data_IF_624357051207
#
_entry.id   IF_624357051207
#
_cell.length_a   1.000
_cell.length_b   1.000
_cell.length_c   1.000
_cell.angle_alpha   90.00
_cell.angle_beta   90.00
_cell.angle_gamma   90.00
#
_symmetry.space_group_name_H-M   'P 1'
#
loop_
_entity.id
_entity.type
_entity.pdbx_description
1 polymer ?
#
# COMPACT_ATOMS: atom_id res chain seq x y z
N UNK A 1 30.13 9.38 2.45
CA UNK A 1 29.60 8.22 2.67
C UNK A 1 27.98 8.74 2.40
N UNK A 2 27.32 7.61 1.48
CA UNK A 2 26.11 7.65 1.49
C UNK A 2 25.49 7.39 2.70
N UNK A 3 24.57 8.37 2.99
CA UNK A 3 24.06 7.90 4.58
C UNK A 3 23.05 6.70 4.30
N UNK A 4 23.06 6.04 4.67
CA UNK A 4 22.07 4.49 4.94
C UNK A 4 20.74 5.20 5.64
N UNK A 5 19.74 5.00 4.69
CA UNK A 5 18.70 5.12 5.11
C UNK A 5 18.00 4.13 5.65
N UNK A 6 17.57 3.23 7.16
CA UNK A 6 17.12 2.20 7.21
C UNK A 6 15.88 2.26 6.91
N UNK A 7 15.26 0.87 6.66
CA UNK A 7 14.06 0.40 6.52
C UNK A 7 13.27 0.69 7.55
N UNK A 8 11.99 1.23 7.74
CA UNK A 8 11.06 1.75 8.96
C UNK A 8 10.18 1.06 8.77
N UNK A 9 9.60 0.64 10.45
CA UNK A 9 8.67 -0.78 10.57
C UNK A 9 7.96 -0.15 11.27
N UNK A 10 6.62 -0.02 11.42
CA UNK A 10 5.49 0.08 12.15
C UNK A 10 4.80 -1.12 12.13
N UNK A 11 4.43 -1.21 13.83
CA UNK A 11 3.15 -2.27 14.09
C UNK A 11 2.54 -1.49 14.07
N UNK A 12 1.09 -2.43 13.39
CA UNK A 12 -0.43 -2.09 13.69
C UNK A 12 -1.08 -3.67 14.60
N UNK A 13 -1.73 -2.79 15.73
CA UNK A 13 -2.60 -4.08 16.71
C UNK A 13 -4.06 -3.98 15.86
N UNK A 14 -4.55 -4.60 15.83
CA UNK A 14 -6.42 -4.58 15.53
C UNK A 14 -7.13 -5.07 16.47
N UNK A 15 -8.03 -4.18 16.74
CA UNK A 15 -9.15 -4.91 17.93
C UNK A 15 -9.50 -6.39 17.48
N UNK A 16 -9.77 -6.97 18.43
CA UNK A 16 -10.88 -8.06 18.57
C UNK A 16 -11.66 -8.19 17.55
N UNK A 17 -11.84 -9.24 17.08
CA UNK A 17 -12.99 -9.16 15.66
C UNK A 17 -14.12 -10.01 16.12
N UNK A 18 -15.35 -9.71 15.84
CA UNK A 18 -16.66 -10.46 16.77
C UNK A 18 -16.30 -11.96 16.78
N UNK A 19 -15.70 -12.37 15.93
CA UNK A 19 -15.44 -14.09 16.09
C UNK A 19 -14.30 -14.40 17.30
N UNK A 20 -13.61 -13.72 17.42
CA UNK A 20 -12.65 -13.82 18.46
C UNK A 20 -13.27 -13.65 20.14
N UNK A 21 -14.39 -12.47 20.04
CA UNK A 21 -14.90 -12.11 20.63
C UNK A 21 -16.30 -13.26 21.58
N UNK A 22 -16.60 -13.98 20.19
CA UNK A 22 -17.68 -14.88 20.35
C UNK A 22 -16.54 -16.54 21.20
N UNK A 23 -15.53 -16.44 20.19
CA UNK A 23 -14.43 -17.55 21.24
C UNK A 23 -13.71 -17.73 22.10
N UNK A 24 -14.29 -16.10 22.90
CA UNK A 24 -13.50 -16.05 24.17
C UNK A 24 -12.32 -16.04 24.15
N UNK A 25 -11.71 -15.66 22.86
CA UNK A 25 -10.47 -15.43 22.78
C UNK A 25 -9.93 -14.18 23.44
N UNK A 26 -8.26 -14.17 24.02
CA UNK A 26 -7.85 -13.27 25.19
C UNK A 26 -7.09 -12.40 24.28
N UNK A 27 -6.71 -11.39 24.87
CA UNK A 27 -5.38 -10.31 23.87
C UNK A 27 -4.01 -10.80 24.21
N UNK A 28 -3.70 -11.25 23.52
CA UNK A 28 -2.27 -11.68 24.06
C UNK A 28 -1.11 -10.71 23.44
N UNK A 29 -1.19 -9.52 23.13
CA UNK A 29 -0.63 -8.41 22.84
C UNK A 29 -0.63 -7.27 23.72
N UNK A 30 0.61 -6.83 24.62
CA UNK A 30 1.00 -5.14 25.38
C UNK A 30 1.40 -4.37 23.99
N UNK A 31 0.84 -2.95 24.00
CA UNK A 31 1.41 -1.95 23.40
C UNK A 31 1.83 -0.82 24.51
N UNK A 32 3.17 -0.57 24.26
CA UNK A 32 3.77 0.27 24.80
C UNK A 32 3.99 1.78 24.37
N UNK A 33 3.21 2.25 23.66
CA UNK A 33 3.04 3.43 22.30
C UNK A 33 4.60 4.26 22.71
N UNK A 34 4.51 4.63 23.78
CA UNK A 34 5.31 5.63 23.94
C UNK A 34 7.23 5.17 23.91
N UNK A 35 7.13 3.82 24.22
CA UNK A 35 8.33 3.07 24.34
C UNK A 35 8.20 2.61 22.80
N UNK A 36 7.42 2.90 21.95
CA UNK A 36 7.76 1.81 20.29
C UNK A 36 7.94 0.42 20.97
N UNK A 37 7.42 -0.15 22.21
CA UNK A 37 7.27 -1.40 22.33
C UNK A 37 5.91 -2.01 21.90
N UNK A 38 6.22 -3.55 21.71
CA UNK A 38 5.20 -4.33 22.24
C UNK A 38 5.42 -5.52 23.10
N UNK A 39 4.88 -6.21 23.93
CA UNK A 39 5.06 -7.53 24.30
C UNK A 39 4.10 -8.61 24.27
N UNK A 40 4.77 -9.71 24.20
CA UNK A 40 4.36 -11.20 23.52
C UNK A 40 4.96 -12.14 24.30
N UNK A 41 3.79 -12.61 25.21
CA UNK A 41 4.20 -13.91 26.04
C UNK A 41 4.98 -13.54 26.70
N UNK A 42 5.80 -11.88 27.49
CA UNK A 42 6.54 -11.71 28.39
C UNK A 42 7.50 -11.26 27.59
N UNK A 43 7.77 -11.19 26.28
CA UNK A 43 9.15 -11.06 25.23
C UNK A 43 9.01 -9.54 24.80
N UNK A 44 9.56 -8.94 24.87
CA UNK A 44 9.67 -7.22 24.37
C UNK A 44 10.60 -6.97 23.10
N UNK A 45 9.52 -6.43 22.10
CA UNK A 45 10.23 -5.83 20.57
C UNK A 45 10.15 -4.88 20.56
N UNK A 46 11.31 -4.04 20.17
CA UNK A 46 11.54 -2.51 19.85
C UNK A 46 10.78 -2.24 18.40
N UNK A 47 10.46 -1.54 17.64
CA UNK A 47 9.97 -1.10 16.49
C UNK A 47 10.49 0.48 16.15
N UNK A 48 10.44 1.41 15.08
CA UNK A 48 10.30 2.25 14.65
C UNK A 48 8.97 3.70 15.46
N UNK A 49 7.73 2.56 15.08
CA UNK A 49 6.34 3.08 15.93
C UNK A 49 5.21 1.57 16.18
N UNK A 50 4.47 2.13 17.55
CA UNK A 50 3.76 1.39 17.73
C UNK A 50 2.32 2.16 17.51
N UNK A 51 1.49 0.88 17.12
CA UNK A 51 -0.35 1.75 16.89
C UNK A 51 -1.33 0.35 17.34
N UNK A 52 -1.67 1.01 18.66
CA UNK A 52 -2.68 0.15 19.23
C UNK A 52 -4.02 0.27 18.63
N UNK A 53 -4.75 -0.89 19.16
CA UNK A 53 -6.05 -1.52 18.84
C UNK A 53 -6.97 -0.23 17.99
N UNK A 54 -6.83 0.98 19.19
CA UNK A 54 -7.63 2.67 19.28
C UNK A 54 -6.98 3.36 17.97
N UNK A 55 -5.90 3.31 17.64
CA UNK A 55 -5.41 4.21 16.80
C UNK A 55 -6.04 4.66 15.63
N UNK A 56 -6.40 5.45 14.85
CA UNK A 56 -6.95 5.67 13.51
C UNK A 56 -6.50 5.49 12.28
N UNK A 57 -7.36 5.47 11.38
CA UNK A 57 -6.28 5.48 10.08
C UNK A 57 -5.65 6.67 9.65
N UNK A 58 -6.12 8.01 9.92
CA UNK A 58 -5.19 9.38 9.99
C UNK A 58 -3.59 9.37 10.54
N UNK A 59 -3.84 8.83 12.11
CA UNK A 59 -2.58 9.10 12.82
C UNK A 59 -1.30 8.11 12.65
N UNK A 60 -2.16 6.74 11.38
CA UNK A 60 -1.38 5.83 10.92
C UNK A 60 -0.82 6.60 9.74
N UNK A 61 -1.29 7.42 8.98
CA UNK A 61 -0.63 7.64 7.41
C UNK A 61 -0.23 9.48 8.23
N UNK A 62 0.04 9.70 8.46
CA UNK A 62 0.42 10.96 9.55
C UNK A 62 2.03 10.57 9.76
N UNK A 63 1.70 9.52 10.75
CA UNK A 63 3.18 8.90 11.07
C UNK A 63 3.95 8.23 10.11
N UNK A 64 3.25 7.31 9.03
CA UNK A 64 4.12 6.33 8.23
C UNK A 64 4.05 6.78 6.91
N UNK A 65 3.07 7.77 6.08
CA UNK A 65 2.81 7.71 4.77
C UNK A 65 3.04 9.60 4.62
N UNK A 66 2.48 10.34 5.46
CA UNK A 66 3.01 11.50 5.02
C UNK A 66 3.93 12.25 5.14
N UNK A 67 4.92 11.69 5.47
CA UNK A 67 6.70 12.15 5.58
C UNK A 67 7.06 11.66 4.11
N UNK A 68 6.60 10.78 3.57
CA UNK A 68 7.30 10.31 1.99
C UNK A 68 6.65 11.50 0.68
N UNK A 69 5.52 12.44 1.01
CA UNK A 69 5.73 13.24 0.17
C UNK A 69 6.31 14.10 -0.03
N UNK A 70 7.17 14.48 0.78
CA UNK A 70 8.27 15.72 0.29
C UNK A 70 9.26 14.58 -0.49
N UNK A 71 9.87 13.95 -0.07
CA UNK A 71 10.66 12.57 -0.45
C UNK A 71 10.38 12.20 -2.00
N UNK A 72 8.59 12.22 -2.58
CA UNK A 72 8.32 11.69 -3.71
C UNK A 72 8.89 12.71 -4.54
N UNK A 73 8.07 14.39 -4.03
CA UNK A 73 8.95 15.32 -5.05
C UNK A 73 10.73 15.72 -4.90
N UNK A 74 10.99 15.12 -4.39
CA UNK A 74 12.44 15.28 -3.85
C UNK A 74 13.07 14.61 -5.28
N UNK A 75 12.18 13.73 -5.66
CA UNK A 75 12.90 12.50 -6.99
C UNK A 75 12.59 11.19 -6.44
N UNK A 76 12.87 11.41 -5.08
CA UNK A 76 12.82 9.33 -4.57
C UNK A 76 11.91 8.62 -4.98
N UNK A 77 12.09 7.26 -4.96
CA UNK A 77 11.31 5.94 -4.95
C UNK A 77 11.03 5.70 -3.79
N UNK A 78 9.73 5.93 -2.99
CA UNK A 78 8.78 5.54 -2.23
C UNK A 78 8.47 4.35 -1.97
N UNK A 79 7.91 2.85 -0.90
CA UNK A 79 7.38 2.06 -0.84
C UNK A 79 6.89 1.90 0.49
N UNK A 80 5.54 1.15 0.54
CA UNK A 80 4.94 1.17 1.54
C UNK A 80 4.44 -0.42 1.41
N UNK A 81 4.63 -1.52 2.53
CA UNK A 81 4.39 -2.39 2.71
C UNK A 81 3.58 -2.90 3.73
N UNK A 82 2.14 -3.46 3.53
CA UNK A 82 1.41 -3.89 4.40
C UNK A 82 1.92 -5.80 4.70
N UNK A 83 2.31 -5.92 5.77
CA UNK A 83 3.11 -7.30 6.09
C UNK A 83 2.28 -7.97 7.55
N UNK A 84 1.60 -9.10 7.19
CA UNK A 84 0.87 -9.55 8.46
C UNK A 84 -0.21 -10.81 7.96
N UNK A 85 -0.46 -11.50 8.68
CA UNK A 85 -1.14 -13.19 8.95
C UNK A 85 -2.69 -12.14 7.89
N UNK A 86 -3.46 -13.04 7.13
CA UNK A 86 -4.45 -13.26 6.61
C UNK A 86 -5.90 -12.55 8.21
N UNK A 87 -6.36 -11.96 7.55
CA UNK A 87 -7.39 -10.81 8.88
C UNK A 87 -6.18 -10.05 9.58
N UNK A 88 -5.07 -9.80 9.37
CA UNK A 88 -4.62 -8.98 10.40
C UNK A 88 -4.91 -7.55 10.32
N UNK A 89 -5.60 -6.71 9.15
CA UNK A 89 -6.02 -5.68 8.39
C UNK A 89 -5.24 -5.07 7.62
N UNK A 90 -4.46 -6.20 6.46
CA UNK A 90 -3.38 -5.38 6.03
C UNK A 90 -4.42 -4.32 4.93
N UNK A 91 -5.35 -5.25 4.30
CA UNK A 91 -6.66 -4.45 3.28
C UNK A 91 -6.73 -3.30 3.70
N UNK A 92 -7.20 -3.17 5.10
CA UNK A 92 -8.39 -2.05 5.65
C UNK A 92 -6.81 -0.87 6.38
N UNK A 93 -5.41 -0.81 6.22
CA UNK A 93 -4.33 -0.12 6.81
C UNK A 93 -4.29 0.63 5.04
N UNK A 94 -4.22 0.01 4.49
CA UNK A 94 -3.35 0.54 2.82
C UNK A 94 -4.72 1.15 2.31
N UNK A 95 -6.08 0.89 2.32
CA UNK A 95 -7.62 1.01 2.34
C UNK A 95 -7.75 0.89 1.05
N UNK A 96 -7.71 -0.49 0.24
CA UNK A 96 -8.33 -1.42 -0.65
C UNK A 96 -9.17 -2.00 -0.34
N UNK A 97 -10.09 -2.42 -1.53
CA UNK A 97 -11.76 -2.92 -1.75
C UNK A 97 -12.50 -2.23 -0.90
N UNK A 98 -13.13 -3.01 -0.04
CA UNK A 98 -14.33 -2.28 1.00
C UNK A 98 -13.90 -0.73 1.09
N UNK A 99 -12.68 -0.84 1.61
CA UNK A 99 -12.52 0.75 2.25
C UNK A 99 -12.38 1.68 1.06
N UNK A 100 -12.31 1.38 -0.29
CA UNK A 100 -12.26 2.44 -1.34
C UNK A 100 -12.95 3.75 -1.38
N UNK A 101 -14.35 2.79 -0.55
CA UNK A 101 -15.84 3.44 -0.68
C UNK A 101 -16.08 3.65 1.13
N UNK A 102 -15.00 4.17 1.99
CA UNK A 102 -15.14 4.28 3.01
C UNK A 102 -15.87 5.76 3.18
N UNK A 103 -16.15 6.51 4.30
CA UNK A 103 -16.49 7.62 4.97
C UNK A 103 -14.71 8.32 4.99
N UNK A 104 -14.71 9.29 5.07
CA UNK A 104 -13.29 10.06 4.67
C UNK A 104 -12.67 10.14 6.39
N UNK A 105 -13.02 9.29 6.92
CA UNK A 105 -12.04 8.72 8.84
C UNK A 105 -11.59 7.35 8.03
N UNK A 106 -12.14 6.65 7.55
CA UNK A 106 -12.17 5.38 7.08
C UNK A 106 -11.15 5.11 5.65
N UNK A 107 -10.89 6.02 4.89
CA UNK A 107 -9.94 6.22 4.13
C UNK A 107 -8.55 5.92 4.75
N UNK A 108 -7.72 4.21 4.16
CA UNK A 108 -6.68 4.32 4.21
C UNK A 108 -5.54 4.52 3.22
N UNK A 109 -4.16 4.20 4.02
CA UNK A 109 -3.23 4.98 3.42
C UNK A 109 -2.75 5.62 2.22
N UNK A 110 -3.83 4.92 0.60
CA UNK A 110 -3.16 4.79 -0.36
C UNK A 110 -4.42 6.44 -0.74
N UNK A 111 -5.54 6.41 -0.60
CA UNK A 111 -5.97 7.63 -0.37
C UNK A 111 -5.80 8.79 -0.25
N UNK A 112 -4.96 8.80 1.17
CA UNK A 112 -4.50 9.90 1.75
C UNK A 112 -3.17 10.16 1.04
N UNK A 113 -2.66 9.56 1.07
CA UNK A 113 -1.34 9.72 -0.05
C UNK A 113 -1.75 10.29 -1.26
N UNK A 114 -2.18 9.80 -1.89
CA UNK A 114 -2.50 9.86 -3.35
C UNK A 114 -3.51 11.86 -3.62
N UNK A 115 -4.25 12.00 -2.32
CA UNK A 115 -4.88 13.28 -1.75
C UNK A 115 -4.06 13.80 -1.60
N UNK A 116 -2.82 13.51 -0.61
CA UNK A 116 -1.86 14.86 -0.69
C UNK A 116 -0.84 14.86 -1.93
N UNK A 117 -0.09 14.01 -2.52
CA UNK A 117 0.14 14.00 -3.84
C UNK A 117 -0.51 15.14 -5.09
N UNK A 118 -2.10 15.00 -5.16
CA UNK A 118 -2.75 16.19 -5.86
C UNK A 118 -2.61 17.36 -5.48
N UNK A 119 -3.04 17.41 -3.96
CA UNK A 119 -2.91 18.75 -3.18
C UNK A 119 -1.31 19.71 -3.30
N UNK A 120 -0.54 18.62 -3.22
CA UNK A 120 0.69 18.79 -3.78
C UNK A 120 1.03 19.79 -5.24
N UNK A 121 0.49 18.77 -6.03
CA UNK A 121 0.76 19.32 -7.53
C UNK A 121 -0.24 20.75 -7.81
N UNK A 122 -1.31 20.37 -6.62
CA UNK A 122 -2.64 21.72 -6.79
C UNK A 122 -2.94 21.88 -8.66
N UNK A 123 -2.82 23.09 -9.24
CA UNK A 123 -2.73 23.43 -10.80
C UNK A 123 -1.69 23.22 -11.56
N UNK A 124 -0.89 22.55 -11.32
CA UNK A 124 0.81 22.64 -12.63
C UNK A 124 0.89 21.76 -12.96
N UNK A 125 0.73 22.12 -14.83
CA UNK A 125 0.99 21.71 -15.61
C UNK A 125 2.50 20.66 -15.63
N UNK A 126 3.14 20.76 -14.92
CA UNK A 126 4.69 20.39 -14.26
C UNK A 126 4.96 18.74 -14.36
N UNK A 127 3.84 18.34 -13.88
CA UNK A 127 3.79 17.16 -13.24
C UNK A 127 2.65 16.51 -14.59
N UNK A 128 3.29 15.26 -14.64
CA UNK A 128 2.09 14.00 -15.17
C UNK A 128 2.48 12.53 -14.28
N UNK A 129 1.11 12.54 -13.57
CA UNK A 129 0.99 11.25 -12.87
C UNK A 129 0.15 10.46 -13.60
N UNK A 130 0.92 9.28 -13.31
CA UNK A 130 0.32 7.59 -13.77
C UNK A 130 0.42 6.69 -13.02
N UNK A 131 -0.37 5.61 -12.93
CA UNK A 131 -0.97 4.20 -12.32
C UNK A 131 -0.75 3.49 -12.93
N UNK A 132 -0.13 2.37 -12.55
CA UNK A 132 -0.62 0.78 -13.11
C UNK A 132 -0.61 -0.22 -11.34
N UNK A 133 -0.89 -1.88 -12.03
CA UNK A 133 -1.34 -2.54 -10.52
C UNK A 133 -1.10 -3.44 -11.11
N UNK A 134 -0.59 -4.41 -10.87
CA UNK A 134 0.04 -5.92 -11.13
C UNK A 134 -0.09 -6.97 -9.74
N UNK A 135 -0.59 -8.41 -10.13
CA UNK A 135 -0.57 -9.25 -8.77
C UNK A 135 0.80 -9.77 -9.38
N UNK A 136 1.53 -10.59 -7.86
CA UNK A 136 2.53 -11.80 -8.03
C UNK A 136 1.46 -12.87 -7.94
N UNK A 137 1.48 -13.77 -8.68
CA UNK A 137 0.73 -15.44 -7.92
C UNK A 137 0.92 -16.20 -8.81
N UNK A 138 1.44 -17.39 -7.53
CA UNK A 138 2.76 -18.59 -7.96
C UNK A 138 3.41 -18.30 -9.30
N UNK A 139 4.64 -17.52 -8.94
CA UNK A 139 5.61 -16.67 -9.78
C UNK A 139 4.96 -16.17 -11.06
N UNK A 140 3.69 -16.10 -11.25
CA UNK A 140 3.55 -15.33 -12.52
C UNK A 140 3.16 -14.33 -12.45
N UNK A 141 3.35 -12.73 -12.76
CA UNK A 141 3.17 -11.60 -12.94
C UNK A 141 1.96 -11.07 -13.94
N UNK A 142 0.99 -10.56 -13.47
CA UNK A 142 -0.55 -10.07 -14.03
C UNK A 142 -0.70 -8.89 -13.87
N UNK A 143 -1.49 -8.20 -14.82
CA UNK A 143 -1.64 -7.07 -15.10
C UNK A 143 -3.19 -6.93 -14.57
N UNK A 144 -3.27 -6.19 -13.57
CA UNK A 144 -5.10 -5.71 -12.81
C UNK A 144 -5.27 -4.79 -13.43
N UNK A 145 -5.08 -3.84 -14.39
CA UNK A 145 -5.70 -3.22 -15.32
C UNK A 145 -6.06 -3.32 -16.71
N UNK A 146 -5.81 -4.31 -17.19
CA UNK A 146 -6.14 -5.02 -18.22
C UNK A 146 -6.75 -6.54 -18.00
N UNK A 147 -7.72 -6.22 -19.37
CA UNK A 147 -8.75 -7.56 -19.89
C UNK A 147 -7.62 -8.51 -20.30
N UNK A 148 -6.11 -8.20 -20.67
CA UNK A 148 -5.77 -9.48 -21.15
C UNK A 148 -4.96 -10.34 -19.99
N UNK A 149 -5.09 -11.15 -19.33
CA UNK A 149 -4.18 -12.12 -18.28
C UNK A 149 -2.90 -12.55 -18.61
N UNK A 150 -2.36 -12.17 -19.43
CA UNK A 150 -1.12 -12.54 -20.03
C UNK A 150 0.30 -12.56 -19.11
N UNK A 151 0.53 -14.02 -18.69
CA UNK A 151 1.94 -13.71 -17.72
C UNK A 151 2.92 -12.54 -17.75
N UNK A 152 3.43 -11.35 -17.39
CA UNK A 152 4.23 -10.42 -18.01
C UNK A 152 5.29 -10.82 -17.74
N UNK A 153 6.28 -10.49 -18.21
CA UNK A 153 8.11 -10.65 -18.50
C UNK A 153 8.69 -9.54 -17.41
N UNK A 154 9.51 -9.85 -16.14
CA UNK A 154 10.73 -9.10 -15.47
C UNK A 154 11.41 -8.95 -16.12
N UNK A 155 11.73 -7.60 -16.56
CA UNK A 155 13.22 -7.19 -17.47
C UNK A 155 14.31 -6.17 -16.73
N UNK A 156 14.99 -6.49 -17.01
CA UNK A 156 16.12 -5.25 -16.41
C UNK A 156 17.20 -4.84 -17.98
N UNK A 157 16.95 -3.16 -18.10
CA UNK A 157 17.66 -2.22 -18.74
C UNK A 157 18.10 -1.34 -17.88
N UNK A 158 19.94 -1.16 -18.01
CA UNK A 158 20.32 0.28 -17.82
C UNK A 158 20.49 -0.11 -16.03
N UNK A 159 20.35 -1.22 -15.49
CA UNK A 159 20.32 -1.47 -14.37
C UNK A 159 19.38 -1.12 -13.50
N UNK A 160 18.13 -0.62 -14.10
CA UNK A 160 16.53 -0.72 -13.83
C UNK A 160 15.71 -1.90 -14.25
N UNK A 161 14.89 -2.44 -13.41
CA UNK A 161 14.21 -3.79 -13.30
C UNK A 161 12.30 -3.08 -13.86
N UNK A 162 11.78 -3.88 -15.09
CA UNK A 162 10.72 -3.01 -15.31
C UNK A 162 9.63 -4.43 -15.67
N UNK A 163 8.41 -4.34 -15.72
CA UNK A 163 7.68 -5.18 -16.39
C UNK A 163 7.34 -5.31 -17.84
N UNK A 164 8.17 -6.04 -18.28
CA UNK A 164 7.34 -5.43 -19.96
C UNK A 164 6.01 -5.90 -20.24
N UNK A 165 5.04 -4.94 -20.57
CA UNK A 165 3.81 -5.31 -21.16
C UNK A 165 2.92 -4.55 -20.18
N UNK A 166 3.59 -3.95 -19.03
CA UNK A 166 2.67 -3.83 -18.01
C UNK A 166 1.95 -2.48 -18.22
N UNK A 167 0.58 -2.50 -18.69
CA UNK A 167 -0.57 -0.97 -18.84
C UNK A 167 -0.17 -0.06 -17.40
N UNK A 168 0.09 1.19 -18.41
CA UNK A 168 0.27 2.58 -17.51
C UNK A 168 -1.43 3.35 -17.98
N UNK A 169 -1.63 3.80 -16.78
CA UNK A 169 -2.72 4.18 -17.13
C UNK A 169 -2.90 6.36 -16.35
N UNK A 170 -3.07 6.96 -17.07
CA UNK A 170 -2.60 8.63 -17.15
C UNK A 170 -3.98 8.37 -15.64
N UNK A 171 -3.13 9.78 -14.76
CA UNK A 171 -4.57 9.94 -13.52
C UNK A 171 -4.52 11.15 -13.51
N UNK A 172 -5.13 12.18 -13.29
CA UNK A 172 -5.57 13.65 -13.03
C UNK A 172 -6.05 14.01 -11.79
N UNK A 173 -6.66 13.19 -10.98
CA UNK A 173 -7.25 13.42 -10.07
C UNK A 173 -6.93 11.84 -8.89
N UNK A 174 -7.69 12.65 -7.62
CA UNK A 174 -7.82 11.27 -6.37
C UNK A 174 -8.90 10.34 -7.39
N UNK A 175 -9.86 10.80 -7.66
CA UNK A 175 -11.07 9.92 -8.06
C UNK A 175 -10.37 9.03 -9.09
N UNK A 176 -10.05 8.90 -10.10
CA UNK A 176 -9.62 8.53 -10.99
C UNK A 176 -8.38 7.53 -10.45
N UNK A 177 -7.71 7.68 -9.52
CA UNK A 177 -6.54 6.34 -8.77
C UNK A 177 -7.47 5.64 -8.25
N UNK A 178 -8.61 6.10 -7.41
CA UNK A 178 -9.43 5.52 -6.74
C UNK A 178 -9.95 4.46 -7.55
N UNK A 179 -10.32 4.81 -9.04
CA UNK A 179 -11.29 4.35 -9.70
C UNK A 179 -10.17 3.17 -10.46
N UNK A 180 -8.96 3.31 -10.55
CA UNK A 180 -8.34 1.88 -11.44
C UNK A 180 -7.64 0.85 -9.91
N UNK A 181 -7.66 1.18 -8.66
CA UNK A 181 -7.34 0.86 -7.91
C UNK A 181 -8.86 -0.18 -7.10
N UNK A 182 -9.48 0.06 -7.31
CA UNK A 182 -10.88 -0.74 -7.21
C UNK A 182 -11.38 -1.35 -8.87
N UNK A 183 -10.90 -0.96 -9.62
CA UNK A 183 -10.86 -1.98 -11.06
C UNK A 183 -10.25 -3.14 -10.84
N UNK A 184 -8.77 -2.86 -10.47
CA UNK A 184 -7.76 -3.81 -10.01
C UNK A 184 -7.98 -4.98 -9.29
N UNK A 185 -8.53 -4.24 -8.10
CA UNK A 185 -9.08 -4.97 -6.99
C UNK A 185 -10.22 -6.07 -7.43
N UNK A 186 -11.47 -5.34 -8.26
CA UNK A 186 -12.51 -6.51 -8.50
C UNK A 186 -11.73 -7.01 -9.76
N UNK A 187 -11.09 -7.08 -10.49
CA UNK A 187 -10.57 -8.25 -11.75
C UNK A 187 -9.56 -8.85 -10.59
N UNK A 188 -9.19 -8.51 -10.00
CA UNK A 188 -8.02 -9.27 -9.16
C UNK A 188 -9.12 -10.74 -8.20
N UNK A 189 -10.43 -10.50 -7.90
CA UNK A 189 -11.52 -11.36 -6.95
C UNK A 189 -11.94 -12.16 -8.33
N UNK A 190 -12.17 -11.61 -9.34
CA UNK A 190 -12.45 -12.35 -10.05
C UNK A 190 -12.03 -13.23 -10.93
N UNK A 191 -10.50 -13.26 -10.62
CA UNK A 191 -9.85 -14.40 -10.83
C UNK A 191 -9.49 -15.42 -9.88
N UNK A 192 -10.85 -14.74 -8.61
CA UNK A 192 -10.57 -16.40 -7.71
C UNK A 192 -12.25 -16.95 -8.17
N UNK A 193 -12.20 -17.82 -8.96
CA UNK A 193 -13.28 -19.15 -9.13
C UNK A 193 -13.24 -19.53 -7.41
N UNK A 194 -14.91 -19.94 -6.86
CA UNK A 194 -15.12 -19.43 -6.02
C UNK A 194 -14.58 -21.05 -4.69
N UNK A 195 -14.29 -21.40 -4.80
CA UNK A 195 -13.15 -22.37 -3.52
C UNK A 195 -12.16 -22.29 -3.38
N UNK A 196 -11.09 -21.10 -3.42
CA UNK A 196 -9.70 -20.93 -2.84
C UNK A 196 -9.06 -19.37 -2.50
N UNK A 197 -8.70 -19.93 -1.22
CA UNK A 197 -8.78 -18.43 -0.02
C UNK A 197 -7.68 -18.36 -0.76
N UNK A 198 -7.20 -17.24 -2.28
CA UNK A 198 -6.19 -17.29 -3.32
C UNK A 198 -5.85 -16.08 -2.66
N UNK A 199 -7.17 -14.81 -1.72
CA UNK A 199 -6.00 -13.80 -1.52
C UNK A 199 -4.69 -13.94 -0.82
N UNK A 200 -4.93 -14.94 0.03
CA UNK A 200 -3.36 -15.17 1.06
C UNK A 200 -2.31 -15.22 0.18
N UNK A 201 -2.18 -15.31 -1.19
CA UNK A 201 -1.19 -16.04 -1.60
C UNK A 201 -0.45 -15.02 -3.24
N UNK A 202 -1.45 -14.16 -3.00
CA UNK A 202 -1.01 -13.09 -4.34
C UNK A 202 -0.72 -11.68 -3.90
N UNK A 203 0.55 -11.10 -4.17
CA UNK A 203 1.16 -9.67 -3.58
C UNK A 203 0.26 -8.82 -4.73
N UNK A 204 -0.33 -7.58 -4.59
CA UNK A 204 -0.92 -6.71 -5.12
C UNK A 204 0.10 -5.58 -4.77
N UNK A 205 0.46 -5.02 -5.91
CA UNK A 205 1.41 -3.62 -5.95
C UNK A 205 0.92 -3.08 -7.05
N UNK A 206 0.22 -1.39 -6.42
CA UNK A 206 -0.42 -0.55 -7.46
C UNK A 206 1.06 0.57 -6.89
N UNK A 207 1.38 1.20 -8.20
CA UNK A 207 2.23 2.06 -8.40
C UNK A 207 2.20 2.98 -9.06
N UNK A 208 1.80 4.35 -8.15
CA UNK A 208 2.01 5.85 -9.14
C UNK A 208 3.57 6.60 -9.57
N UNK A 209 3.48 6.88 -10.39
CA UNK A 209 4.56 7.34 -11.05
C UNK A 209 4.26 8.67 -11.23
N UNK A 210 5.20 9.75 -10.99
CA UNK A 210 5.03 11.49 -10.93
C UNK A 210 6.12 11.22 -11.16
N UNK A 211 6.09 12.28 -12.53
CA UNK A 211 7.00 12.83 -13.47
C UNK A 211 6.97 14.42 -13.81
N UNK A 212 8.37 15.02 -13.41
CA UNK A 212 8.41 16.24 -13.23
C UNK A 212 8.72 16.78 -14.50
N UNK A 213 8.49 18.44 -15.57
CA UNK A 213 8.75 18.91 -16.63
C UNK A 213 10.47 19.29 -16.07
N UNK A 214 10.59 19.78 -15.24
CA UNK A 214 12.00 20.49 -15.02
C UNK A 214 13.11 19.62 -14.49
N UNK A 215 12.96 18.26 -13.64
CA UNK A 215 13.66 17.17 -13.26
C UNK A 215 13.57 16.30 -14.26
N UNK A 216 14.58 15.59 -14.99
CA UNK A 216 14.46 14.87 -15.88
C UNK A 216 14.47 13.07 -14.77
N UNK A 217 13.99 13.35 -13.66
CA UNK A 217 13.83 12.19 -12.81
C UNK A 217 12.14 11.97 -12.57
N UNK A 218 11.99 10.38 -12.62
CA UNK A 218 11.38 10.03 -12.31
C UNK A 218 11.13 9.15 -10.50
N UNK A 219 10.10 9.98 -9.72
CA UNK A 219 9.79 8.96 -8.63
C UNK A 219 8.79 8.66 -8.79
N UNK A 220 8.88 7.33 -8.50
CA UNK A 220 7.96 5.86 -8.25
C UNK A 220 7.39 5.73 -6.39
N UNK A 221 5.97 6.03 -6.59
CA UNK A 221 5.45 5.26 -5.19
C UNK A 221 4.70 4.04 -5.65
N UNK A 222 5.04 3.13 -4.91
CA UNK A 222 4.50 2.12 -4.74
C UNK A 222 4.02 1.26 -3.28
N UNK A 223 2.78 0.89 -3.40
CA UNK A 223 2.26 0.54 -2.26
C UNK A 223 1.75 -1.30 -2.71
N UNK A 224 2.40 -1.94 -1.46
CA UNK A 224 2.33 -3.30 -1.85
C UNK A 224 1.58 -3.91 -0.84
N UNK A 225 0.64 -4.28 -1.11
CA UNK A 225 -0.60 -5.43 -0.16
C UNK A 225 -0.50 -7.22 -0.45
N UNK A 226 0.74 -7.52 0.57
CA UNK A 226 0.06 -9.02 0.37
C UNK A 226 -1.34 -9.21 1.29
N UNK A 227 -2.46 -9.64 0.14
CA UNK A 227 -3.73 -9.73 1.14
C UNK A 227 -3.77 -11.35 1.84
#
# INVERSE_FOLDING_TARGET
>A
MAEVIPVRVAIRVRPLNSREKAENSQECVQCFVEQSQISINGKMFTFDSIFDPTTSQETIYDACAAPLLEKIFDGYNCTILAYGQTGSGKTYTMGTEETITASSEGHGIISRLVDGIFKQIGTSDRYRVTASMLEIYEEKVIDLLCVNRECLQIRESKGVVFVQGLSVHPVSCLEDALKLLQKGCQLRSRGETAMNDKSSRSHAIFTLCIEGSETKEKSKLSFHVKI
#
